data_IF_925919179923
#
_entry.id   IF_925919179923
#
_cell.length_a   1.000
_cell.length_b   1.000
_cell.length_c   1.000
_cell.angle_alpha   90.00
_cell.angle_beta   90.00
_cell.angle_gamma   90.00
#
_symmetry.space_group_name_H-M   'P 1'
#
loop_
_entity.id
_entity.type
_entity.pdbx_description
1 polymer ?
#
# COMPACT_ATOMS: atom_id res chain seq x y z
N UNK A 1 -16.10 -47.66 -31.48
CA UNK A 1 -17.36 -46.78 -31.88
C UNK A 1 -17.59 -46.18 -30.75
N UNK A 2 -17.95 -44.48 -31.03
CA UNK A 2 -18.45 -43.58 -30.66
C UNK A 2 -17.62 -42.84 -29.37
N UNK A 3 -17.01 -42.09 -29.54
CA UNK A 3 -17.09 -40.63 -28.63
C UNK A 3 -17.74 -39.97 -27.75
N UNK A 4 -17.55 -39.79 -26.13
CA UNK A 4 -18.00 -39.34 -25.38
C UNK A 4 -17.01 -37.86 -25.24
N UNK A 5 -17.06 -36.66 -25.53
CA UNK A 5 -16.81 -35.26 -25.30
C UNK A 5 -17.52 -35.11 -23.49
N UNK A 6 -16.74 -35.09 -22.65
CA UNK A 6 -17.05 -34.66 -21.45
C UNK A 6 -16.62 -33.08 -21.12
N UNK A 7 -17.59 -31.88 -21.02
CA UNK A 7 -17.45 -30.90 -21.39
C UNK A 7 -17.08 -30.65 -19.35
N UNK A 8 -15.78 -30.14 -19.15
CA UNK A 8 -15.80 -30.29 -17.52
C UNK A 8 -16.32 -28.48 -17.35
N UNK A 9 -17.77 -28.37 -17.01
CA UNK A 9 -17.98 -26.55 -16.42
C UNK A 9 -17.56 -26.88 -14.72
N UNK A 10 -16.40 -26.55 -14.49
CA UNK A 10 -16.06 -26.23 -13.42
C UNK A 10 -17.27 -25.27 -12.40
N UNK A 11 -18.00 -25.29 -11.94
CA UNK A 11 -18.60 -24.96 -10.70
C UNK A 11 -17.23 -23.93 -10.05
N UNK A 12 -17.80 -22.80 -9.92
CA UNK A 12 -17.28 -21.69 -8.81
C UNK A 12 -18.24 -21.45 -8.02
N UNK A 13 -18.24 -22.66 -6.82
CA UNK A 13 -18.76 -22.54 -5.79
C UNK A 13 -17.90 -21.54 -5.04
N UNK A 14 -18.49 -20.31 -4.99
CA UNK A 14 -18.15 -19.30 -4.15
C UNK A 14 -18.80 -19.72 -2.51
N UNK A 15 -18.28 -20.17 -1.57
CA UNK A 15 -19.14 -20.18 -0.48
C UNK A 15 -19.03 -19.10 -0.10
N UNK A 16 -20.78 -18.65 -0.26
CA UNK A 16 -21.77 -17.44 0.53
C UNK A 16 -21.50 -17.84 2.34
N UNK A 17 -20.22 -16.94 2.81
CA UNK A 17 -20.14 -17.41 4.21
C UNK A 17 -21.37 -15.60 4.09
N UNK A 18 -22.05 -16.06 4.75
CA UNK A 18 -22.73 -14.65 5.50
C UNK A 18 -21.94 -14.19 6.38
N UNK A 19 -21.49 -13.16 6.45
CA UNK A 19 -20.55 -12.17 6.99
C UNK A 19 -21.54 -11.84 8.14
N UNK A 20 -21.65 -11.79 9.25
CA UNK A 20 -21.72 -11.17 9.97
C UNK A 20 -21.57 -9.52 10.25
N UNK A 21 -22.54 -8.82 9.40
CA UNK A 21 -22.05 -7.30 9.42
C UNK A 21 -22.24 -6.90 11.02
N UNK A 22 -21.57 -7.13 12.12
CA UNK A 22 -21.50 -6.41 13.33
C UNK A 22 -22.31 -5.07 13.17
N UNK A 23 -23.34 -5.08 13.10
CA UNK A 23 -23.88 -3.38 13.37
C UNK A 23 -23.72 -2.99 14.55
N UNK A 24 -22.59 -2.11 14.71
CA UNK A 24 -21.97 -1.07 15.98
C UNK A 24 -23.53 -0.28 16.42
N UNK A 25 -24.08 0.10 17.45
CA UNK A 25 -25.26 1.05 17.71
C UNK A 25 -24.98 2.09 17.58
N UNK A 26 -25.35 3.00 16.18
CA UNK A 26 -25.53 4.06 15.74
C UNK A 26 -25.23 5.01 17.17
N UNK A 27 -24.04 5.76 17.44
CA UNK A 27 -23.87 6.83 18.10
C UNK A 27 -24.16 8.15 17.21
N UNK A 28 -24.95 8.68 17.48
CA UNK A 28 -25.75 9.94 16.94
C UNK A 28 -24.95 11.18 17.40
N UNK A 29 -23.95 12.20 16.87
CA UNK A 29 -23.17 12.69 17.45
C UNK A 29 -23.88 14.17 17.68
N UNK A 30 -24.32 14.67 18.00
CA UNK A 30 -25.16 15.86 17.90
C UNK A 30 -23.84 16.98 18.28
N UNK A 31 -23.53 17.13 16.78
CA UNK A 31 -22.52 18.15 16.47
C UNK A 31 -23.16 19.43 16.45
N UNK A 32 -23.07 20.34 17.45
CA UNK A 32 -23.55 21.86 17.52
C UNK A 32 -22.65 22.59 16.71
N UNK A 33 -22.95 22.82 15.39
CA UNK A 33 -21.60 24.05 14.68
C UNK A 33 -22.41 25.43 15.12
N UNK A 34 -21.77 25.99 15.79
CA UNK A 34 -21.75 27.68 16.05
C UNK A 34 -21.72 28.35 14.81
N UNK A 35 -22.73 28.84 13.91
CA UNK A 35 -22.27 29.81 12.93
C UNK A 35 -21.43 30.46 13.20
N UNK A 36 -20.04 30.22 12.63
CA UNK A 36 -19.31 31.53 12.08
C UNK A 36 -19.80 31.79 10.85
N UNK A 37 -20.28 32.86 10.62
CA UNK A 37 -21.10 33.36 9.24
C UNK A 37 -20.05 34.13 8.62
N UNK A 38 -19.74 32.79 8.20
CA UNK A 38 -18.61 33.03 6.49
C UNK A 38 -20.10 32.91 5.61
N UNK A 39 -20.32 34.08 4.83
CA UNK A 39 -21.22 33.95 3.05
C UNK A 39 -20.03 32.72 2.34
N UNK A 40 -21.19 31.32 2.37
CA UNK A 40 -20.82 30.54 1.13
C UNK A 40 -20.41 31.24 0.19
N UNK A 41 -20.66 32.40 -0.57
CA UNK A 41 -19.81 33.50 -1.39
C UNK A 41 -18.64 33.71 -1.80
N UNK A 42 -17.94 33.25 -0.59
CA UNK A 42 -16.17 34.21 -0.84
C UNK A 42 -15.85 32.75 -1.50
N UNK A 43 -15.80 33.16 -2.60
CA UNK A 43 -14.74 32.03 -3.47
C UNK A 43 -14.27 31.23 -3.55
N UNK A 44 -14.49 30.43 -4.20
CA UNK A 44 -13.80 28.69 -4.05
C UNK A 44 -12.76 28.51 -4.23
N UNK A 45 -12.01 30.01 -4.73
CA UNK A 45 -9.74 29.38 -5.35
C UNK A 45 -9.46 29.77 -4.43
N UNK A 46 -9.20 31.10 -3.05
CA UNK A 46 -8.03 31.43 -2.15
C UNK A 46 -8.34 30.84 -0.71
N UNK A 47 -9.61 30.09 -0.17
CA UNK A 47 -9.45 29.38 0.76
C UNK A 47 -9.43 27.76 1.02
N UNK A 48 -9.19 27.27 -0.07
CA UNK A 48 -9.06 25.35 -0.24
C UNK A 48 -7.68 25.31 0.60
N UNK A 49 -6.68 25.82 0.42
CA UNK A 49 -5.33 25.70 1.14
C UNK A 49 -5.30 25.54 2.35
N UNK A 50 -6.15 26.50 3.41
CA UNK A 50 -5.93 26.94 4.91
C UNK A 50 -7.02 26.15 5.79
N UNK A 51 -7.87 25.38 5.27
CA UNK A 51 -8.89 24.14 5.88
C UNK A 51 -8.33 22.97 6.18
N UNK A 52 -8.16 22.54 7.56
CA UNK A 52 -7.40 21.14 7.89
C UNK A 52 -8.46 20.64 8.34
N UNK A 53 -8.53 19.45 8.13
CA UNK A 53 -9.56 18.50 8.65
C UNK A 53 -8.64 17.82 9.86
N UNK A 54 -9.19 18.09 11.20
CA UNK A 54 -8.40 17.78 12.56
C UNK A 54 -9.69 16.63 13.08
N UNK A 55 -9.17 15.48 12.66
CA UNK A 55 -10.69 14.34 13.27
C UNK A 55 -12.13 14.94 12.38
N UNK A 56 -12.90 15.23 13.62
CA UNK A 56 -14.17 14.99 12.85
C UNK A 56 -14.38 16.61 13.18
N UNK A 57 -13.34 17.57 13.13
CA UNK A 57 -13.56 18.96 13.03
C UNK A 57 -12.93 19.41 11.81
N UNK A 58 -13.16 20.65 11.62
CA UNK A 58 -12.64 21.23 10.43
C UNK A 58 -11.87 22.62 10.99
N UNK A 59 -10.80 22.90 10.83
CA UNK A 59 -10.07 24.44 11.62
C UNK A 59 -9.10 24.50 10.66
N UNK A 60 -9.03 26.47 11.00
CA UNK A 60 -8.67 26.85 9.80
C UNK A 60 -6.80 26.49 10.41
N UNK A 61 -6.04 26.07 9.89
CA UNK A 61 -4.33 25.71 9.53
C UNK A 61 -3.57 27.31 10.68
N UNK A 62 -4.32 27.91 11.09
CA UNK A 62 -3.71 28.96 11.76
C UNK A 62 -4.36 29.14 13.12
N UNK A 63 -5.37 28.19 13.26
CA UNK A 63 -5.96 28.49 14.72
C UNK A 63 -5.35 27.34 15.07
N UNK A 64 -4.72 26.17 14.49
CA UNK A 64 -5.15 24.49 15.21
C UNK A 64 -3.77 24.89 15.99
N UNK A 65 -3.76 25.07 17.41
CA UNK A 65 -2.83 24.79 18.12
C UNK A 65 -1.97 23.55 17.87
N UNK A 66 -2.26 22.56 17.17
CA UNK A 66 -1.58 21.03 17.07
C UNK A 66 -0.61 20.84 15.84
N UNK A 67 0.42 20.11 15.87
CA UNK A 67 1.35 19.90 14.64
C UNK A 67 0.33 18.95 13.58
N UNK A 68 -0.22 19.24 12.39
CA UNK A 68 -0.85 18.89 11.51
C UNK A 68 -0.04 19.51 10.20
N UNK A 69 -0.01 18.34 9.83
CA UNK A 69 0.66 18.88 8.60
C UNK A 69 -0.33 18.03 7.31
N UNK A 70 -0.84 17.97 6.33
CA UNK A 70 -1.40 17.77 5.20
C UNK A 70 -0.49 18.08 3.83
N UNK A 71 -0.57 16.82 2.83
CA UNK A 71 -0.13 16.74 1.56
C UNK A 71 -0.86 16.71 0.69
N UNK A 72 -1.22 17.47 0.02
CA UNK A 72 -2.25 17.82 -1.41
C UNK A 72 -1.26 16.81 -2.66
N UNK A 73 -2.33 16.42 -3.52
CA UNK A 73 -1.49 15.71 -4.69
C UNK A 73 -0.67 16.73 -5.23
N UNK A 74 -0.23 17.53 -5.38
CA UNK A 74 0.26 18.48 -6.04
C UNK A 74 1.55 18.74 -5.23
N UNK A 75 2.05 18.32 -3.41
CA UNK A 75 3.28 18.43 -3.11
C UNK A 75 3.60 17.00 -2.93
N UNK A 76 2.68 15.95 -3.33
CA UNK A 76 3.17 14.50 -3.25
C UNK A 76 4.38 14.33 -4.36
N UNK A 77 5.70 13.52 -3.88
CA UNK A 77 6.87 12.98 -4.79
C UNK A 77 6.31 12.35 -5.80
N UNK A 78 6.55 12.63 -7.29
CA UNK A 78 6.18 11.91 -8.34
C UNK A 78 6.74 11.25 -9.29
N UNK A 79 6.23 10.32 -10.12
CA UNK A 79 7.37 9.17 -11.03
C UNK A 79 6.60 8.24 -10.31
N UNK A 80 7.42 6.70 -10.73
CA UNK A 80 7.24 5.57 -10.39
C UNK A 80 7.29 5.26 -8.53
N UNK A 81 5.88 5.52 -8.50
CA UNK A 81 5.57 4.95 -6.81
C UNK A 81 4.80 3.85 -6.64
N UNK A 82 5.23 2.82 -6.45
CA UNK A 82 3.95 1.36 -6.16
C UNK A 82 3.30 1.70 -4.73
N UNK A 83 3.99 2.37 -3.90
CA UNK A 83 3.68 2.37 -2.63
C UNK A 83 2.70 3.87 -2.16
N UNK A 84 1.76 4.11 -1.89
CA UNK A 84 1.52 5.17 -2.03
C UNK A 84 2.07 6.05 -0.84
N UNK A 85 2.08 5.44 0.35
CA UNK A 85 3.83 6.25 1.31
C UNK A 85 4.73 6.92 0.60
N UNK A 86 5.51 6.09 -0.24
CA UNK A 86 6.63 6.62 -0.46
C UNK A 86 6.45 8.57 -1.33
N UNK A 87 5.13 8.69 -1.92
CA UNK A 87 4.77 9.54 -2.32
C UNK A 87 4.81 10.72 -1.17
N UNK A 88 5.10 11.08 0.36
CA UNK A 88 5.05 11.70 1.40
C UNK A 88 6.60 11.08 1.66
N UNK A 89 7.25 10.06 1.28
CA UNK A 89 8.46 10.22 1.93
C UNK A 89 9.33 11.55 1.83
N UNK A 90 9.80 11.82 3.04
CA UNK A 90 10.92 13.32 3.55
C UNK A 90 10.00 13.95 2.74
N UNK A 91 8.93 14.41 3.22
CA UNK A 91 7.70 15.81 2.94
C UNK A 91 7.16 15.80 4.22
N UNK A 92 7.46 15.29 5.21
CA UNK A 92 6.69 15.41 6.61
C UNK A 92 7.80 15.49 7.77
N UNK A 93 7.97 16.42 8.51
CA UNK A 93 9.11 16.29 9.48
C UNK A 93 8.31 15.34 10.89
N UNK A 94 9.06 14.51 11.61
CA UNK A 94 8.49 13.44 12.29
C UNK A 94 8.28 12.57 11.80
N UNK A 95 8.47 12.46 10.13
CA UNK A 95 7.68 10.92 10.05
C UNK A 95 8.84 10.37 9.75
N UNK A 96 9.48 9.07 9.42
CA UNK A 96 10.56 8.17 8.98
C UNK A 96 9.46 7.06 8.42
N UNK A 97 10.25 6.75 7.46
CA UNK A 97 9.52 5.76 6.81
C UNK A 97 10.97 4.57 6.73
N UNK A 98 11.28 3.70 6.54
CA UNK A 98 11.80 2.36 6.91
C UNK A 98 11.51 1.46 5.83
N UNK A 99 12.22 0.99 4.85
CA UNK A 99 12.04 -0.03 4.15
C UNK A 99 11.83 -1.03 4.93
N UNK A 100 10.69 -1.66 4.37
CA UNK A 100 10.07 -3.34 5.27
C UNK A 100 10.93 -4.23 4.46
N UNK A 101 10.99 -5.55 5.53
CA UNK A 101 11.16 -6.40 4.89
C UNK A 101 10.62 -6.88 3.38
N UNK A 102 9.77 -6.60 3.25
CA UNK A 102 9.21 -7.04 2.27
C UNK A 102 8.86 -5.23 1.56
N UNK A 103 9.35 -5.73 0.17
CA UNK A 103 10.07 -4.15 -0.48
C UNK A 103 8.71 -3.22 -0.65
N UNK A 104 7.11 -3.52 0.12
CA UNK A 104 6.02 -2.81 -0.06
C UNK A 104 5.55 -2.45 1.15
N UNK A 105 6.14 -3.40 2.47
CA UNK A 105 5.43 -2.93 3.56
C UNK A 105 6.56 -2.23 4.13
N UNK A 106 6.53 -0.89 3.77
CA UNK A 106 7.33 0.23 4.43
C UNK A 106 6.84 0.61 5.89
N UNK A 107 8.03 0.12 7.04
CA UNK A 107 7.78 0.24 8.42
C UNK A 107 7.79 2.26 8.71
N UNK A 108 6.60 2.44 9.08
CA UNK A 108 6.08 3.89 9.27
C UNK A 108 6.29 4.10 11.17
N UNK A 109 6.67 5.30 11.00
CA UNK A 109 6.96 5.72 12.71
C UNK A 109 6.46 7.28 12.26
N UNK A 110 5.86 7.95 13.29
CA UNK A 110 5.29 9.20 13.36
C UNK A 110 6.30 9.54 14.98
N UNK A 111 6.93 10.41 14.83
CA UNK A 111 8.14 10.70 16.31
C UNK A 111 8.98 9.70 16.90
N UNK A 112 8.66 8.57 16.32
CA UNK A 112 9.24 7.36 16.32
C UNK A 112 8.82 6.46 17.65
N UNK A 113 9.68 5.76 18.23
CA UNK A 113 9.26 4.60 18.86
C UNK A 113 8.42 4.95 20.32
N UNK A 114 7.06 4.87 20.07
CA UNK A 114 6.09 5.09 21.25
C UNK A 114 5.95 3.58 22.37
N UNK A 115 5.90 2.29 21.94
CA UNK A 115 5.88 1.58 22.62
C UNK A 115 7.14 0.49 22.52
N UNK A 116 7.77 0.01 23.15
CA UNK A 116 8.58 -1.40 23.29
C UNK A 116 8.19 -2.43 23.02
N UNK A 117 6.61 -2.77 23.72
CA UNK A 117 6.15 -4.43 23.21
C UNK A 117 5.15 -3.84 22.89
N UNK A 118 4.41 -2.90 22.37
CA UNK A 118 3.54 -2.79 21.66
C UNK A 118 3.44 -2.72 20.32
N UNK A 119 2.84 -2.48 19.13
CA UNK A 119 2.59 -2.29 17.75
C UNK A 119 3.17 -0.45 17.82
N UNK A 120 4.05 0.02 16.53
CA UNK A 120 4.64 1.11 16.48
C UNK A 120 3.93 2.13 15.81
N UNK A 121 2.85 0.95 14.75
CA UNK A 121 2.29 1.63 13.57
C UNK A 121 1.39 2.65 13.57
N UNK A 122 1.66 3.42 12.86
CA UNK A 122 0.16 5.03 13.18
C UNK A 122 -1.19 4.28 12.84
N UNK A 123 -2.28 4.96 13.11
CA UNK A 123 -3.44 4.25 12.86
C UNK A 123 -3.60 5.35 11.71
N UNK A 124 -3.66 4.73 10.50
CA UNK A 124 -4.56 4.74 8.64
C UNK A 124 -6.17 4.62 8.96
N UNK A 125 -6.27 5.91 8.46
CA UNK A 125 -7.62 6.35 8.21
C UNK A 125 -7.87 6.77 7.07
N UNK A 126 -8.71 5.91 5.69
CA UNK A 126 -8.75 5.91 4.42
C UNK A 126 -10.45 6.51 4.32
N UNK A 127 -10.81 7.57 3.96
CA UNK A 127 -12.07 8.19 3.59
C UNK A 127 -13.12 8.05 4.88
N UNK A 128 -12.82 8.04 6.03
CA UNK A 128 -13.33 8.04 7.36
C UNK A 128 -13.01 6.66 7.88
N UNK A 129 -12.65 5.52 7.16
CA UNK A 129 -13.05 4.62 7.71
C UNK A 129 -11.37 3.66 8.17
N UNK A 130 -11.28 3.09 9.49
CA UNK A 130 -10.10 2.78 9.92
C UNK A 130 -9.90 1.59 9.16
N UNK A 131 -8.50 2.00 9.22
CA UNK A 131 -7.42 0.52 8.25
C UNK A 131 -5.96 0.91 8.22
N UNK A 132 -5.59 -0.25 8.11
CA UNK A 132 -4.15 -0.64 8.51
C UNK A 132 -2.99 -0.13 7.35
N UNK A 133 -1.85 -0.13 7.80
CA UNK A 133 -0.99 -0.03 6.34
C UNK A 133 -0.56 -0.94 5.50
N UNK A 134 -1.15 -2.02 5.47
CA UNK A 134 -1.76 -3.49 4.46
C UNK A 134 -2.30 -2.71 3.31
N UNK A 135 -3.77 -1.95 4.01
CA UNK A 135 -5.30 -1.66 2.98
C UNK A 135 -4.26 -0.54 2.28
N UNK A 136 -3.72 0.43 2.76
CA UNK A 136 -3.13 1.57 2.33
C UNK A 136 -2.42 1.44 1.38
N UNK A 137 -1.07 0.32 1.74
CA UNK A 137 -0.45 0.17 0.73
C UNK A 137 -0.96 -0.64 -0.85
N UNK A 138 -2.38 -0.84 -0.87
CA UNK A 138 -2.76 -1.24 -1.95
C UNK A 138 -3.77 -0.14 -2.71
N UNK A 139 -3.87 1.07 -2.35
CA UNK A 139 -4.38 1.81 -3.06
C UNK A 139 -3.68 2.33 -3.94
N UNK A 140 -4.23 2.72 -4.81
CA UNK A 140 -3.29 3.46 -6.42
C UNK A 140 -3.05 4.90 -5.56
N UNK A 141 -1.83 5.19 -5.75
CA UNK A 141 -1.41 7.08 -5.27
C UNK A 141 -2.07 7.70 -5.96
N UNK A 142 -2.70 7.76 -7.72
CA UNK A 142 -3.17 8.59 -8.44
C UNK A 142 -4.69 9.01 -7.89
N UNK A 143 -5.22 7.89 -7.04
CA UNK A 143 -6.41 7.86 -6.20
C UNK A 143 -7.31 8.88 -5.30
N UNK A 144 -5.47 8.74 -4.45
CA UNK A 144 -5.58 9.96 -3.07
C UNK A 144 -5.55 11.66 -3.62
N UNK A 145 -6.03 12.00 -3.26
CA UNK A 145 -6.47 13.56 -3.27
C UNK A 145 -5.16 13.68 -2.00
N UNK A 146 -4.73 13.72 -0.71
CA UNK A 146 -4.31 14.48 -0.05
C UNK A 146 -3.95 13.05 1.40
N UNK A 147 -2.84 13.34 1.95
CA UNK A 147 -2.86 13.02 3.41
C UNK A 147 -2.56 13.93 4.31
N UNK A 148 -3.20 13.84 5.50
CA UNK A 148 -3.30 14.57 6.62
C UNK A 148 -2.60 13.64 7.82
N UNK A 149 -1.50 14.15 8.40
CA UNK A 149 -0.88 13.24 9.63
C UNK A 149 -1.04 13.99 10.75
N UNK A 150 -1.51 13.49 11.47
CA UNK A 150 -2.20 13.98 13.07
C UNK A 150 -0.38 13.81 13.89
N UNK A 151 0.08 14.36 14.86
CA UNK A 151 1.26 14.06 15.23
C UNK A 151 1.06 14.03 16.57
N UNK A 152 0.15 15.19 16.96
CA UNK A 152 0.24 15.45 18.47
C UNK A 152 -1.34 14.99 19.30
N UNK A 153 -0.79 14.11 20.67
CA UNK A 153 -1.75 13.86 21.52
C UNK A 153 -2.82 14.63 21.25
N UNK A 154 -3.38 16.15 20.93
CA UNK A 154 -4.50 16.80 21.36
C UNK A 154 -5.34 16.59 20.03
N UNK A 155 -4.75 16.15 19.24
CA UNK A 155 -5.37 15.99 17.73
C UNK A 155 -5.53 14.47 17.70
N UNK A 156 -4.72 13.16 17.90
CA UNK A 156 -4.84 12.22 17.95
C UNK A 156 -5.77 11.57 19.35
N UNK A 157 -6.02 11.95 20.52
CA UNK A 157 -6.81 11.68 21.52
C UNK A 157 -8.08 11.32 21.39
N UNK A 158 -9.29 11.82 20.37
CA UNK A 158 -10.41 11.32 19.47
C UNK A 158 -10.56 9.97 18.83
N UNK A 159 -9.26 9.95 19.06
CA UNK A 159 -8.81 7.72 18.35
C UNK A 159 -8.61 7.02 19.52
N UNK A 160 -8.91 7.24 20.66
CA UNK A 160 -8.03 6.30 21.38
C UNK A 160 -6.91 5.96 21.91
N UNK A 161 -6.87 4.99 22.27
CA UNK A 161 -5.38 4.53 22.15
C UNK A 161 -4.94 4.11 20.85
N UNK A 162 -5.42 3.25 19.92
CA UNK A 162 -5.52 3.83 18.36
C UNK A 162 -4.38 4.60 17.89
N UNK A 163 -4.53 5.91 18.38
CA UNK A 163 -3.60 6.80 18.11
C UNK A 163 -2.77 7.19 18.64
N UNK A 164 -2.22 6.35 19.69
CA UNK A 164 -1.16 7.07 20.41
C UNK A 164 0.38 6.95 19.68
N UNK A 165 0.52 6.18 18.60
CA UNK A 165 1.69 6.53 17.84
C UNK A 165 1.39 7.45 16.22
N UNK A 166 0.46 7.73 16.59
CA UNK A 166 0.17 8.87 15.43
C UNK A 166 -1.10 8.55 14.64
N UNK A 167 -1.77 9.20 13.38
CA UNK A 167 -2.57 9.20 12.88
C UNK A 167 -2.46 9.80 10.99
N UNK A 168 -2.48 9.05 10.37
CA UNK A 168 -2.37 9.25 8.97
C UNK A 168 -3.77 8.81 8.29
N UNK A 169 -4.00 10.19 8.17
CA UNK A 169 -5.46 10.08 7.47
C UNK A 169 -5.55 10.63 5.96
N UNK A 170 -6.28 9.14 4.83
CA UNK A 170 -6.03 9.64 3.75
C UNK A 170 -7.65 10.18 2.86
N UNK A 171 -7.27 11.06 2.01
CA UNK A 171 -8.31 11.32 1.63
C UNK A 171 -7.99 11.01 0.09
N UNK A 172 -9.28 9.79 -0.43
CA UNK A 172 -8.95 10.00 -1.92
C UNK A 172 -9.97 10.67 -2.68
N UNK A 173 -9.91 10.83 -3.78
CA UNK A 173 -10.02 11.45 -4.85
C UNK A 173 -11.73 10.82 -5.27
N UNK A 174 -12.81 12.13 -5.01
CA UNK A 174 -14.00 11.80 -5.06
C UNK A 174 -14.69 12.47 -6.25
N UNK A 175 -15.55 12.12 -6.55
CA UNK A 175 -16.91 12.56 -7.82
C UNK A 175 -16.79 14.26 -7.49
N UNK A 176 -17.04 14.58 -8.92
CA UNK A 176 -17.34 16.38 -8.98
C UNK A 176 -18.51 16.38 -9.95
N UNK A 177 -18.86 17.45 -9.73
CA UNK A 177 -20.37 17.94 -10.25
C UNK A 177 -19.41 18.43 -11.79
N UNK A 178 -20.07 18.18 -12.93
CA UNK A 178 -20.01 18.49 -13.74
C UNK A 178 -20.47 17.59 -15.43
N UNK A 179 -19.24 17.65 -16.59
CA UNK A 179 -19.15 17.10 -17.69
C UNK A 179 -18.52 15.40 -17.30
N UNK A 180 -19.05 14.48 -18.03
CA UNK A 180 -18.21 13.14 -18.18
C UNK A 180 -16.70 13.69 -18.25
N UNK A 181 -15.47 12.86 -17.25
CA UNK A 181 -14.68 13.15 -17.66
C UNK A 181 -13.97 11.72 -17.43
N UNK A 182 -12.63 11.15 -18.23
CA UNK A 182 -11.96 9.99 -18.28
C UNK A 182 -10.52 10.47 -18.75
N UNK A 183 -10.02 10.07 -17.36
CA UNK A 183 -8.20 10.11 -17.01
C UNK A 183 -7.96 8.79 -16.85
N UNK A 184 -6.65 8.52 -17.62
CA UNK A 184 -5.69 7.20 -17.94
C UNK A 184 -4.50 8.31 -17.50
N UNK A 185 -3.76 7.29 -16.36
CA UNK A 185 -2.38 7.26 -15.99
C UNK A 185 -1.78 6.04 -16.08
N UNK A 186 -0.47 6.18 -16.90
CA UNK A 186 0.32 5.00 -17.00
C UNK A 186 1.65 4.79 -17.36
N UNK A 187 2.00 4.30 -16.06
CA UNK A 187 3.79 4.41 -16.15
C UNK A 187 4.69 3.06 -16.23
N UNK A 188 5.43 2.84 -16.88
CA UNK A 188 6.48 1.97 -17.32
C UNK A 188 7.94 2.48 -16.62
N UNK A 189 8.52 1.30 -15.77
CA UNK A 189 9.74 1.30 -15.70
C UNK A 189 10.55 0.18 -15.30
N UNK A 190 11.95 0.72 -15.84
CA UNK A 190 12.95 -0.57 -15.82
C UNK A 190 13.97 -0.82 -14.68
N UNK A 191 13.98 -1.63 -13.90
CA UNK A 191 14.78 -1.49 -12.53
C UNK A 191 16.11 -2.23 -12.46
N UNK A 192 17.39 -1.65 -12.19
CA UNK A 192 18.51 -2.80 -12.53
C UNK A 192 19.96 -2.44 -11.33
N UNK A 193 20.08 -2.99 -10.49
CA UNK A 193 21.24 -2.67 -9.55
C UNK A 193 22.20 -1.90 -10.07
N UNK A 194 21.82 -0.95 -9.74
CA UNK A 194 23.36 0.16 -9.24
C UNK A 194 24.29 -0.10 -9.37
N UNK A 195 24.88 -1.04 -8.12
CA UNK A 195 26.07 -1.41 -7.70
C UNK A 195 26.40 -3.11 -7.29
N UNK A 196 26.41 -4.11 -7.98
CA UNK A 196 27.03 -5.28 -7.62
C UNK A 196 28.34 -5.28 -6.31
N UNK A 197 28.13 -5.83 -5.40
CA UNK A 197 29.37 -6.21 -4.60
C UNK A 197 30.43 -7.48 -5.55
N UNK A 198 31.95 -6.49 -5.36
CA UNK A 198 32.90 -7.36 -6.42
C UNK A 198 33.38 -8.40 -5.37
N UNK A 199 33.05 -9.72 -6.08
CA UNK A 199 33.21 -10.61 -5.55
C UNK A 199 34.59 -11.51 -6.20
N UNK A 200 34.87 -12.85 -5.29
CA UNK A 200 35.80 -13.16 -6.17
C UNK A 200 35.86 -14.62 -7.15
N UNK A 201 36.40 -14.27 -7.98
CA UNK A 201 36.03 -15.07 -9.20
C UNK A 201 36.47 -16.43 -8.48
N UNK A 202 35.78 -17.96 -9.62
CA UNK A 202 36.44 -19.29 -9.02
C UNK A 202 38.23 -19.33 -9.05
N UNK A 203 38.67 -18.85 -9.84
CA UNK A 203 40.15 -18.81 -10.51
C UNK A 203 40.61 -17.83 -9.03
N UNK A 204 40.21 -16.86 -8.84
CA UNK A 204 40.63 -15.75 -7.51
C UNK A 204 40.72 -16.82 -6.46
N UNK A 205 39.79 -17.02 -6.08
CA UNK A 205 39.00 -18.08 -5.01
C UNK A 205 40.37 -19.42 -4.51
N UNK A 206 40.27 -20.17 -5.94
CA UNK A 206 40.86 -21.21 -5.93
C UNK A 206 42.48 -21.06 -5.96
N UNK A 207 43.28 -19.55 -6.21
CA UNK A 207 44.53 -19.18 -5.86
C UNK A 207 44.51 -18.62 -4.59
N UNK A 208 43.70 -17.94 -3.87
CA UNK A 208 43.77 -17.67 -2.39
C UNK A 208 43.43 -19.02 -2.15
N UNK A 209 42.41 -19.70 -1.87
CA UNK A 209 42.70 -21.17 -0.82
C UNK A 209 43.91 -21.71 -1.30
N UNK A 210 44.60 -21.97 -2.12
CA UNK A 210 45.95 -22.61 -2.66
C UNK A 210 47.30 -21.75 -1.56
N UNK A 211 47.14 -20.49 -1.46
CA UNK A 211 48.16 -20.25 -1.01
C UNK A 211 48.19 -19.80 0.85
N UNK A 212 46.96 -19.93 0.56
CA UNK A 212 46.23 -20.20 2.19
C UNK A 212 46.45 -21.96 2.84
N UNK A 213 46.72 -22.65 1.94
CA UNK A 213 46.85 -24.34 2.22
C UNK A 213 45.23 -24.22 2.93
N UNK A 214 44.27 -23.68 2.41
CA UNK A 214 42.98 -24.26 2.61
C UNK A 214 42.24 -25.22 1.49
N UNK A 215 41.97 -26.46 1.92
CA UNK A 215 41.34 -27.84 1.04
C UNK A 215 39.83 -26.87 0.88
N UNK A 216 39.47 -26.86 -0.62
CA UNK A 216 38.43 -26.62 -0.71
C UNK A 216 37.76 -27.87 -1.72
N UNK A 217 36.44 -27.56 -1.73
CA UNK A 217 35.55 -28.10 -2.43
C UNK A 217 35.78 -27.63 -4.11
N UNK A 218 35.92 -28.49 -4.85
CA UNK A 218 36.48 -27.44 -6.24
C UNK A 218 35.35 -28.80 -7.59
N UNK A 219 34.46 -27.77 -7.84
CA UNK A 219 33.31 -28.57 -8.88
C UNK A 219 34.04 -27.95 -10.25
N UNK A 220 35.13 -27.12 -10.40
CA UNK A 220 35.50 -26.96 -11.37
C UNK A 220 34.54 -25.50 -12.46
N UNK A 221 33.63 -24.63 -11.59
CA UNK A 221 33.13 -23.53 -12.27
C UNK A 221 33.45 -22.17 -11.55
N UNK A 222 32.71 -20.98 -12.14
CA UNK A 222 33.37 -19.99 -11.87
C UNK A 222 31.98 -19.47 -12.03
N UNK A 223 30.89 -19.20 -11.04
CA UNK A 223 30.02 -18.68 -10.76
C UNK A 223 29.40 -17.93 -9.71
N UNK A 224 29.15 -16.58 -10.79
CA UNK A 224 28.89 -14.97 -9.65
C UNK A 224 27.61 -15.31 -9.37
N UNK A 225 27.34 -15.82 -7.93
CA UNK A 225 26.24 -15.96 -7.41
C UNK A 225 25.00 -14.79 -7.40
N UNK A 226 25.84 -13.40 -6.61
CA UNK A 226 24.76 -12.31 -6.93
C UNK A 226 24.50 -11.90 -8.38
N UNK A 227 25.14 -11.96 -9.00
CA UNK A 227 24.29 -11.92 -10.86
C UNK A 227 23.29 -13.01 -11.14
N UNK A 228 23.52 -14.48 -10.75
CA UNK A 228 22.97 -15.37 -10.60
C UNK A 228 21.60 -15.22 -10.10
N UNK A 229 21.13 -14.54 -8.78
CA UNK A 229 19.84 -14.09 -8.15
C UNK A 229 19.71 -13.12 -8.24
N UNK A 230 19.99 -12.48 -9.23
CA UNK A 230 19.46 -11.08 -9.86
C UNK A 230 18.87 -10.95 -11.38
N UNK A 231 18.23 -10.37 -11.82
CA UNK A 231 17.67 -9.67 -12.66
C UNK A 231 17.28 -8.37 -13.42
N UNK A 232 17.35 -7.89 -14.10
CA UNK A 232 16.71 -6.91 -14.50
C UNK A 232 15.17 -6.89 -14.70
N UNK A 233 14.81 -6.09 -13.13
CA UNK A 233 13.25 -5.82 -12.84
C UNK A 233 12.38 -5.27 -13.91
N UNK A 234 11.42 -5.11 -14.10
CA UNK A 234 10.29 -3.63 -14.53
C UNK A 234 9.21 -3.48 -13.46
N UNK A 235 8.42 -2.00 -13.87
CA UNK A 235 7.31 -2.38 -13.19
C UNK A 235 6.17 -1.41 -14.32
N UNK A 236 4.90 -1.73 -14.28
CA UNK A 236 3.91 -1.07 -15.06
C UNK A 236 2.70 -0.90 -13.79
N UNK A 237 2.06 0.89 -14.48
CA UNK A 237 1.07 1.02 -13.43
C UNK A 237 0.02 1.27 -14.38
N UNK A 238 -1.01 0.75 -14.27
CA UNK A 238 -2.30 1.27 -15.44
C UNK A 238 -3.31 1.87 -14.48
N UNK A 239 -3.69 3.02 -14.22
CA UNK A 239 -4.46 3.45 -13.83
C UNK A 239 -6.12 4.22 -15.08
N UNK A 240 -6.72 3.73 -14.73
CA UNK A 240 -8.42 4.68 -15.50
C UNK A 240 -9.10 5.10 -14.43
N UNK A 241 -9.85 6.70 -14.42
CA UNK A 241 -10.60 6.94 -13.59
C UNK A 241 -11.76 7.62 -14.73
N UNK A 242 -13.12 7.66 -14.33
CA UNK A 242 -13.85 8.23 -15.05
C UNK A 242 -14.90 9.10 -13.82
N UNK A 243 -15.59 9.86 -14.30
CA UNK A 243 -16.63 10.64 -13.35
C UNK A 243 -17.04 11.86 -14.23
N UNK A 244 -18.20 12.41 -13.62
CA UNK A 244 -19.27 13.40 -13.84
C UNK A 244 -20.45 13.50 -12.91
N UNK A 245 -20.97 14.15 -13.25
CA UNK A 245 -22.59 14.12 -12.74
C UNK A 245 -23.18 15.55 -12.87
N UNK A 246 -24.58 15.76 -12.31
CA UNK A 246 -24.80 17.30 -11.59
C UNK A 246 -24.73 17.16 -10.50
N UNK A 247 -25.22 18.72 -9.99
CA UNK A 247 -24.57 19.65 -8.77
C UNK A 247 -25.34 18.39 -7.36
N UNK A 248 -26.66 17.84 -7.70
CA UNK A 248 -27.50 16.80 -6.80
C UNK A 248 -26.82 15.99 -6.46
N UNK A 249 -25.84 15.13 -8.16
CA UNK A 249 -25.69 13.77 -8.20
C UNK A 249 -24.66 13.67 -8.77
N UNK A 250 -23.57 12.77 -8.30
CA UNK A 250 -22.30 12.95 -9.09
C UNK A 250 -21.41 11.70 -8.29
N UNK A 251 -20.34 10.95 -9.19
CA UNK A 251 -19.71 9.60 -9.25
C UNK A 251 -18.41 9.71 -9.63
N UNK A 252 -17.68 8.64 -9.37
CA UNK A 252 -16.56 8.50 -9.31
C UNK A 252 -16.12 7.12 -9.36
N UNK A 253 -15.47 6.62 -10.48
CA UNK A 253 -15.27 5.25 -10.67
C UNK A 253 -13.56 4.84 -11.22
N UNK A 254 -12.90 4.21 -10.51
CA UNK A 254 -11.68 3.62 -11.16
C UNK A 254 -11.32 2.46 -10.83
N UNK A 255 -10.14 2.37 -11.97
CA UNK A 255 -9.69 0.96 -11.92
C UNK A 255 -7.94 1.34 -12.30
N UNK A 256 -7.28 -0.13 -10.81
CA UNK A 256 -6.01 0.27 -11.12
C UNK A 256 -5.18 -1.34 -11.59
N UNK A 257 -4.42 -1.08 -11.90
CA UNK A 257 -3.48 -2.47 -12.11
C UNK A 257 -1.86 -1.91 -12.03
N UNK A 258 -1.33 -2.44 -11.00
CA UNK A 258 0.41 -2.82 -10.84
C UNK A 258 0.49 -3.84 -10.94
N UNK A 259 1.83 -4.23 -12.17
CA UNK A 259 2.35 -5.44 -11.83
C UNK A 259 4.14 -4.83 -11.65
N UNK A 260 4.34 -5.79 -10.98
CA UNK A 260 6.23 -5.47 -10.46
C UNK A 260 6.78 -6.83 -10.61
N UNK A 261 7.60 -6.88 -11.89
CA UNK A 261 8.91 -8.27 -11.01
C UNK A 261 9.74 -6.99 -10.62
N UNK A 262 10.67 -7.75 -9.71
CA UNK A 262 11.73 -7.61 -9.20
C UNK A 262 13.04 -7.28 -9.48
N UNK A 263 14.08 -6.95 -8.99
CA UNK A 263 15.40 -6.97 -9.34
C UNK A 263 16.11 -8.38 -8.67
N UNK A 264 15.10 -9.10 -7.85
CA UNK A 264 15.98 -10.51 -7.42
C UNK A 264 14.91 -10.96 -8.20
N UNK A 265 15.34 -12.23 -8.56
CA UNK A 265 14.27 -13.57 -9.04
C UNK A 265 13.55 -13.90 -7.90
N UNK A 266 12.67 -14.51 -8.78
CA UNK A 266 11.29 -15.22 -7.33
C UNK A 266 10.71 -13.74 -6.72
N UNK A 267 10.76 -12.31 -6.58
CA UNK A 267 9.95 -11.82 -6.27
C UNK A 267 9.08 -11.04 -7.67
N UNK A 268 8.01 -11.17 -7.10
CA UNK A 268 7.10 -10.06 -8.04
C UNK A 268 5.87 -9.99 -7.30
N UNK A 269 4.75 -9.37 -7.73
CA UNK A 269 3.55 -8.75 -7.31
C UNK A 269 2.61 -8.08 -8.45
N UNK A 270 1.30 -8.56 -8.35
CA UNK A 270 0.63 -7.90 -8.84
C UNK A 270 -0.60 -7.29 -8.06
N UNK A 271 -1.12 -6.12 -7.81
CA UNK A 271 -2.47 -5.01 -7.26
C UNK A 271 -3.12 -4.94 -8.26
N UNK A 272 -4.31 -5.61 -8.02
CA UNK A 272 -5.81 -4.95 -8.93
C UNK A 272 -6.56 -4.18 -7.63
N UNK A 273 -7.32 -2.81 -7.99
CA UNK A 273 -7.50 -2.48 -7.52
C UNK A 273 -8.56 -1.61 -8.27
N UNK A 274 -10.34 -1.97 -7.72
CA UNK A 274 -11.61 -1.03 -8.19
C UNK A 274 -12.18 -0.25 -7.11
N UNK A 275 -12.04 1.03 -7.31
CA UNK A 275 -12.65 1.76 -6.56
C UNK A 275 -14.22 2.82 -6.93
N UNK A 276 -15.41 2.74 -6.28
CA UNK A 276 -16.33 3.65 -6.70
C UNK A 276 -16.93 4.40 -5.53
N UNK A 277 -17.05 5.67 -5.75
CA UNK A 277 -17.87 6.66 -4.85
C UNK A 277 -19.05 7.46 -5.93
N UNK A 278 -19.91 7.68 -4.92
CA UNK A 278 -21.46 8.40 -5.54
C UNK A 278 -21.53 8.93 -3.94
N UNK A 279 -22.04 10.30 -4.95
CA UNK A 279 -22.49 11.10 -3.62
C UNK A 279 -24.35 11.54 -3.97
N UNK A 280 -24.54 11.68 -3.61
CA UNK A 280 -26.15 12.09 -3.97
C UNK A 280 -26.78 13.34 -2.64
N UNK A 281 -27.73 14.05 -3.57
CA UNK A 281 -28.12 15.00 -2.57
C UNK A 281 -29.57 15.15 -2.82
N UNK A 282 -30.35 15.47 -2.08
CA UNK A 282 -31.64 15.21 -2.02
C UNK A 282 -32.01 16.36 -1.24
N UNK A 283 -33.35 16.88 -1.34
CA UNK A 283 -34.29 18.06 -0.37
C UNK A 283 -33.93 19.27 -0.51
N UNK A 284 -33.43 19.67 -1.39
CA UNK A 284 -32.63 20.84 -1.81
C UNK A 284 -31.59 21.25 -0.82
N UNK A 285 -30.39 19.61 -0.91
CA UNK A 285 -29.14 19.64 0.12
C UNK A 285 -29.21 19.71 1.26
N UNK A 286 -30.37 19.59 1.86
CA UNK A 286 -30.91 19.29 3.39
C UNK A 286 -30.58 17.89 3.61
N UNK A 287 -29.92 16.37 2.55
CA UNK A 287 -29.86 15.42 2.52
C UNK A 287 -28.94 15.05 1.58
N UNK A 288 -27.81 14.53 2.33
CA UNK A 288 -26.29 13.93 1.86
C UNK A 288 -26.49 12.66 1.55
N UNK A 289 -25.79 12.13 0.75
CA UNK A 289 -25.71 10.49 0.78
C UNK A 289 -24.33 10.07 0.15
N UNK A 290 -22.98 9.75 0.87
CA UNK A 290 -21.57 9.30 0.17
C UNK A 290 -21.63 8.18 0.60
N UNK A 291 -21.88 6.81 -0.62
CA UNK A 291 -21.20 5.91 -0.73
C UNK A 291 -20.30 5.69 -1.20
N UNK A 292 -18.90 5.31 -0.61
CA UNK A 292 -17.68 4.51 -1.24
C UNK A 292 -17.45 3.29 -1.23
N UNK A 293 -17.24 2.50 -1.87
CA UNK A 293 -16.66 1.04 -2.09
C UNK A 293 -15.28 0.91 -2.95
N UNK A 294 -14.31 0.17 -2.40
CA UNK A 294 -13.33 0.08 -2.80
C UNK A 294 -12.74 -1.79 -2.45
N UNK A 295 -12.59 -2.09 -3.35
CA UNK A 295 -11.73 -3.48 -3.79
C UNK A 295 -10.58 -3.79 -4.03
N UNK A 296 -9.48 -4.32 -3.50
CA UNK A 296 -8.12 -4.44 -3.83
C UNK A 296 -8.05 -5.95 -3.79
N UNK A 297 -7.23 -6.71 -4.72
CA UNK A 297 -6.40 -8.07 -4.56
C UNK A 297 -5.08 -7.92 -5.19
N UNK A 298 -4.05 -8.06 -4.22
CA UNK A 298 -2.87 -8.16 -4.14
C UNK A 298 -2.54 -10.42 -4.36
N UNK A 299 -1.80 -10.27 -5.61
CA UNK A 299 -0.76 -11.52 -5.32
C UNK A 299 0.32 -11.50 -5.20
N UNK A 300 1.36 -11.79 -4.51
CA UNK A 300 2.26 -11.44 -4.33
C UNK A 300 3.41 -13.11 -3.89
N UNK A 301 4.50 -13.27 -4.96
CA UNK A 301 5.40 -14.18 -4.56
C UNK A 301 6.51 -13.28 -3.97
N UNK A 302 6.92 -14.12 -2.65
CA UNK A 302 7.90 -13.13 -2.25
C UNK A 302 9.19 -14.37 -1.68
N UNK A 303 10.38 -13.47 -1.46
CA UNK A 303 11.12 -14.68 -1.44
C UNK A 303 11.53 -14.68 0.33
N UNK A 304 11.38 -15.80 0.96
CA UNK A 304 10.92 -15.96 2.07
C UNK A 304 12.23 -15.51 2.93
N UNK A 305 13.51 -14.98 3.02
CA UNK A 305 14.56 -14.37 3.31
C UNK A 305 15.41 -13.46 2.51
N UNK A 306 15.04 -12.43 2.22
CA UNK A 306 16.02 -11.85 1.27
C UNK A 306 17.60 -11.17 1.61
N UNK A 307 17.44 -11.33 3.08
CA UNK A 307 18.76 -11.17 3.79
C UNK A 307 20.22 -12.63 3.37
N UNK A 308 19.06 -13.31 3.60
CA UNK A 308 19.91 -14.47 3.87
C UNK A 308 20.06 -14.91 2.45
N UNK A 309 19.66 -14.56 1.49
CA UNK A 309 19.45 -14.69 0.33
C UNK A 309 20.78 -14.39 -0.40
N UNK A 310 21.24 -12.64 0.06
CA UNK A 310 22.23 -12.07 -0.38
C UNK A 310 23.52 -12.41 0.13
N UNK A 311 23.67 -12.81 1.70
CA UNK A 311 24.40 -13.05 1.95
C UNK A 311 24.65 -14.39 1.46
N UNK A 312 24.22 -15.14 1.71
CA UNK A 312 24.85 -16.81 0.81
C UNK A 312 25.22 -16.64 -0.74
N UNK A 313 24.23 -16.17 -1.03
CA UNK A 313 24.66 -15.53 -2.12
C UNK A 313 26.43 -15.09 -2.59
N UNK A 314 26.87 -14.21 -1.68
CA UNK A 314 28.12 -13.46 -1.28
C UNK A 314 29.41 -14.23 -0.79
N UNK A 315 28.89 -15.55 0.08
CA UNK A 315 29.10 -16.25 0.45
C UNK A 315 29.61 -17.84 0.55
N UNK A 316 28.86 -18.04 -0.27
CA UNK A 316 28.97 -19.63 -0.90
C UNK A 316 30.15 -19.51 -2.61
N UNK A 317 30.31 -21.11 -2.01
CA UNK A 317 31.72 -20.94 -2.58
C UNK A 317 31.46 -21.04 -4.47
N UNK A 318 31.91 -20.15 -4.89
CA UNK A 318 31.98 -19.68 -6.49
C UNK A 318 32.64 -20.88 -7.23
N UNK A 319 32.98 -21.78 -7.33
CA UNK A 319 33.46 -22.98 -7.75
C UNK A 319 32.23 -23.75 -8.03
N UNK A 320 31.15 -23.60 -7.52
CA UNK A 320 29.73 -24.70 -7.81
C UNK A 320 29.19 -23.83 -9.01
N UNK A 321 28.24 -24.90 -9.76
CA UNK A 321 27.23 -24.70 -10.76
C UNK A 321 26.17 -23.39 -10.51
N UNK A 322 26.13 -23.23 -11.31
CA UNK A 322 24.88 -22.69 -11.21
C UNK A 322 23.20 -22.87 -11.59
N UNK A 323 23.37 -24.66 -11.53
CA UNK A 323 22.70 -25.31 -12.20
C UNK A 323 22.59 -26.56 -11.82
N UNK A 324 21.31 -27.29 -11.49
CA UNK A 324 21.01 -28.79 -10.27
C UNK A 324 21.80 -29.28 -11.10
N UNK A 325 22.34 -30.37 -10.04
CA UNK A 325 22.97 -31.83 -10.57
C UNK A 325 22.04 -33.03 -10.80
N UNK A 326 22.68 -34.18 -11.44
CA UNK A 326 22.29 -35.54 -11.96
C UNK A 326 20.71 -35.45 -11.22
N UNK A 327 20.74 -35.45 -9.75
CA UNK A 327 19.89 -35.72 -9.14
C UNK A 327 18.81 -34.98 -8.97
N UNK A 328 18.88 -33.74 -9.62
CA UNK A 328 17.84 -33.16 -9.73
C UNK A 328 17.68 -31.77 -8.29
N UNK A 329 19.13 -32.31 -7.26
CA UNK A 329 19.12 -31.01 -6.37
C UNK A 329 19.87 -29.78 -6.52
N UNK A 330 20.29 -28.61 -5.53
CA UNK A 330 21.60 -27.92 -5.33
C UNK A 330 22.76 -28.73 -4.67
N UNK A 331 23.72 -28.79 -5.40
CA UNK A 331 24.88 -28.61 -4.70
C UNK A 331 24.93 -28.22 -3.35
N UNK A 332 25.65 -28.56 -2.35
CA UNK A 332 25.62 -27.96 -1.11
C UNK A 332 26.83 -28.23 -0.17
N UNK A 333 27.44 -26.80 0.10
CA UNK A 333 28.74 -27.04 0.64
C UNK A 333 28.63 -27.89 2.27
N UNK A 334 29.12 -29.16 2.38
CA UNK A 334 29.23 -29.75 3.25
C UNK A 334 29.59 -29.23 4.92
N UNK A 335 30.83 -28.89 4.69
CA UNK A 335 31.53 -27.85 5.68
C UNK A 335 30.80 -26.83 6.27
N UNK A 336 30.18 -26.06 5.56
CA UNK A 336 29.56 -24.78 5.89
C UNK A 336 27.89 -24.99 6.04
N UNK A 337 27.41 -25.87 6.74
CA UNK A 337 25.88 -25.62 7.09
C UNK A 337 25.26 -24.88 7.21
N UNK A 338 25.57 -23.78 7.68
CA UNK A 338 25.18 -21.95 7.77
C UNK A 338 24.96 -21.78 6.57
N UNK A 339 25.79 -21.88 5.37
CA UNK A 339 25.83 -21.26 4.29
C UNK A 339 24.95 -22.54 3.51
N UNK A 340 23.60 -21.71 2.79
CA UNK A 340 23.05 -22.60 1.87
C UNK A 340 22.79 -22.26 0.65
N UNK A 341 23.17 -22.97 -1.03
CA UNK A 341 22.98 -22.29 -2.33
C UNK A 341 21.88 -21.61 -2.21
N UNK A 342 22.77 -20.18 -2.45
CA UNK A 342 21.78 -19.22 -2.59
C UNK A 342 20.15 -19.21 -3.64
N UNK A 343 20.74 -20.27 -5.07
CA UNK A 343 19.87 -20.75 -6.10
C UNK A 343 18.61 -21.78 -5.18
N UNK A 344 18.95 -22.56 -4.63
CA UNK A 344 18.08 -23.29 -3.72
C UNK A 344 16.93 -22.44 -2.51
N UNK A 345 17.08 -21.44 -2.03
CA UNK A 345 16.29 -20.37 -1.63
C UNK A 345 15.33 -20.07 -2.33
N UNK A 346 16.32 -19.52 -3.25
CA UNK A 346 15.24 -19.04 -4.60
C UNK A 346 13.72 -20.16 -5.03
N UNK A 347 13.77 -21.10 -4.66
CA UNK A 347 12.54 -21.94 -4.91
C UNK A 347 11.71 -22.48 -3.83
N UNK A 348 12.23 -21.73 -2.93
CA UNK A 348 11.22 -21.96 -1.64
C UNK A 348 10.23 -20.37 -2.17
N UNK A 349 8.68 -21.39 -2.59
CA UNK A 349 7.76 -19.68 -3.05
C UNK A 349 7.10 -19.41 -1.54
N UNK A 350 6.80 -18.13 -1.39
CA UNK A 350 6.07 -17.72 -0.31
C UNK A 350 5.32 -17.49 -1.02
N UNK A 351 3.89 -17.89 -1.58
CA UNK A 351 2.73 -17.21 -2.35
C UNK A 351 1.42 -16.86 -1.03
N UNK A 352 1.52 -15.00 -1.31
CA UNK A 352 0.55 -14.82 -0.82
C UNK A 352 -0.42 -14.19 -1.21
N UNK A 353 -1.84 -14.23 -1.29
CA UNK A 353 -3.13 -13.52 -2.27
C UNK A 353 -3.95 -12.74 -0.68
N UNK A 354 -3.63 -11.42 -0.85
CA UNK A 354 -4.12 -10.58 -0.07
C UNK A 354 -5.06 -9.95 -0.38
N UNK A 355 -6.73 -9.93 -0.26
CA UNK A 355 -7.54 -9.64 -0.68
C UNK A 355 -8.45 -8.19 0.07
N UNK A 356 -8.58 -7.26 0.31
CA UNK A 356 -8.84 -6.17 0.75
C UNK A 356 -10.75 -5.67 0.37
N UNK A 357 -11.91 -5.95 1.00
CA UNK A 357 -12.48 -4.98 0.66
C UNK A 357 -13.42 -3.83 1.73
N UNK A 358 -13.40 -2.82 1.00
CA UNK A 358 -14.18 -1.92 2.35
C UNK A 358 -15.19 -0.72 1.23
N UNK A 359 -16.10 -0.63 1.92
CA UNK A 359 -17.24 0.15 1.95
C UNK A 359 -17.52 0.78 3.29
N UNK A 360 -18.41 2.28 2.48
CA UNK A 360 -18.28 3.13 3.69
C UNK A 360 -19.76 3.87 3.01
N UNK A 361 -20.62 4.42 4.17
CA UNK A 361 -21.82 5.00 3.63
C UNK A 361 -21.88 6.18 4.76
N UNK A 362 -21.85 7.18 4.36
CA UNK A 362 -21.89 8.54 5.04
C UNK A 362 -23.39 9.39 5.23
N UNK A 363 -24.19 9.82 5.48
CA UNK A 363 -25.16 10.49 5.65
C UNK A 363 -25.34 11.20 6.89
N UNK A 364 -25.87 12.70 5.79
CA UNK A 364 -25.99 14.16 6.53
C UNK A 364 -27.12 14.42 6.49
N UNK A 365 -28.08 14.75 7.20
CA UNK A 365 -29.03 15.51 7.08
C UNK A 365 -29.38 17.14 8.39
N UNK A 366 -29.79 17.99 7.10
CA UNK A 366 -29.61 19.23 7.52
C UNK A 366 -31.22 19.36 8.10
N UNK A 367 -30.96 19.05 9.28
CA UNK A 367 -32.99 20.34 9.83
C UNK A 367 -32.85 21.59 10.25
N UNK A 368 -31.78 22.14 10.33
CA UNK A 368 -31.56 23.46 10.68
C UNK A 368 -30.70 24.20 9.94
N UNK A 369 -30.49 25.84 9.94
CA UNK A 369 -29.05 25.88 9.47
C UNK A 369 -28.19 25.80 10.67
N UNK A 370 -28.40 25.51 11.62
CA UNK A 370 -27.26 25.22 13.05
C UNK A 370 -27.50 23.50 13.90
N UNK A 371 -28.53 22.39 13.11
CA UNK A 371 -28.46 21.14 13.60
C UNK A 371 -28.09 21.21 12.45
N UNK A 372 -26.86 19.70 12.32
CA UNK A 372 -26.77 18.64 11.29
C UNK A 372 -26.98 17.36 11.94
N UNK A 373 -27.51 16.54 11.57
CA UNK A 373 -27.52 14.89 11.90
C UNK A 373 -26.34 14.31 10.63
N UNK A 374 -25.31 13.74 11.41
CA UNK A 374 -24.66 13.33 10.73
C UNK A 374 -24.63 11.60 10.83
N UNK A 375 -24.51 10.18 10.50
CA UNK A 375 -24.64 9.12 10.32
C UNK A 375 -23.23 8.82 9.38
N UNK A 376 -22.23 8.13 10.05
CA UNK A 376 -21.03 7.59 9.51
C UNK A 376 -20.93 6.49 9.90
N UNK A 377 -20.33 5.58 8.83
CA UNK A 377 -19.67 4.17 9.17
C UNK A 377 -20.76 2.88 9.53
N UNK A 378 -21.04 2.91 8.24
CA UNK A 378 -21.57 1.68 8.10
C UNK A 378 -20.27 1.03 7.28
N UNK A 379 -19.65 0.82 7.91
CA UNK A 379 -18.58 0.28 7.50
C UNK A 379 -17.93 -1.35 6.91
N UNK A 380 -17.94 -2.09 6.25
CA UNK A 380 -17.87 -3.26 6.48
C UNK A 380 -16.68 -3.37 5.49
N UNK A 381 -15.05 -3.91 6.17
CA UNK A 381 -14.06 -4.28 6.06
C UNK A 381 -14.02 -5.98 5.76
N UNK A 382 -13.26 -6.52 4.74
CA UNK A 382 -12.96 -7.62 4.69
C UNK A 382 -11.54 -7.85 4.34
N UNK A 383 -10.93 -8.60 5.17
CA UNK A 383 -9.30 -9.22 4.79
C UNK A 383 -8.86 -10.30 4.63
#
# INVERSE_FOLDING_TARGET
MKKGTFLWLGRMGLPLSLALCHIYPLAAQNKVILPDSIPWMLSDSLMRGDILQIGYATGDRRTVAGSVDQISEKRMNKGMISNPLNSINGQVAGVSMLPGREAMLNSVRVRGTTSLTGGNDPLVIIDGVFADLSTLSMIFPADIESFTILKDASETAQYGARGASGVIKVSTKQGHSGSFSLSYDGNFSVESIYKNMKMLSGDAFRSVAHERGISILDLGYDTNFPEEITRMGWVQNHHVAFGGGTESSYYRASLALLDRKDVVKSSDYRNYMAKIDITQRAFNDRLRFDLGVMGAVRKSNNLVDIQKTFYSAAAFNPTFPAHKNATGGWDQVTTASWITNPLAWMEVSDEESNAHFNAHLKMELVLTPHLVLSASDLTCTMS
#
